data_IF_201433839804
#
_entry.id   IF_201433839804
#
_cell.length_a   1.000
_cell.length_b   1.000
_cell.length_c   1.000
_cell.angle_alpha   90.00
_cell.angle_beta   90.00
_cell.angle_gamma   90.00
#
_symmetry.space_group_name_H-M   'P 1'
#
loop_
_entity.id
_entity.type
_entity.pdbx_description
1 polymer ?
#
# COMPACT_ATOMS: atom_id res chain seq x y z
N UNK A 1 -13.02 2.05 -8.18
CA UNK A 1 -13.22 1.01 -7.34
C UNK A 1 -12.08 1.17 -6.77
N UNK A 2 -12.01 1.34 -5.47
CA UNK A 2 -10.55 1.56 -4.75
C UNK A 2 -9.99 0.48 -4.98
N UNK A 3 -10.15 -0.85 -5.09
CA UNK A 3 -9.57 -1.85 -5.17
C UNK A 3 -8.71 -2.23 -6.47
N UNK A 4 -9.52 -1.76 -7.25
CA UNK A 4 -8.96 -1.67 -9.03
C UNK A 4 -8.01 -0.73 -9.09
N UNK A 5 -8.01 0.70 -8.35
CA UNK A 5 -6.65 1.43 -8.13
C UNK A 5 -5.50 1.17 -7.61
N UNK A 6 -6.00 0.60 -6.38
CA UNK A 6 -4.52 -0.24 -5.38
C UNK A 6 -3.98 -1.27 -6.44
N UNK A 7 -4.73 -1.47 -7.21
CA UNK A 7 -4.10 -2.74 -8.07
C UNK A 7 -3.43 -2.44 -9.50
N UNK A 8 -3.88 -1.60 -9.99
CA UNK A 8 -3.55 -1.14 -11.22
C UNK A 8 -1.72 0.06 -10.46
N UNK A 9 -2.31 0.91 -9.20
CA UNK A 9 -0.82 1.15 -8.95
C UNK A 9 0.56 -0.01 -8.46
N UNK A 10 -0.03 -1.09 -7.72
CA UNK A 10 1.08 -2.62 -7.49
C UNK A 10 1.45 -2.76 -8.68
N UNK A 11 0.24 -2.97 -9.71
CA UNK A 11 1.16 -3.66 -11.40
C UNK A 11 2.31 -2.15 -11.54
N UNK A 12 2.20 -0.86 -11.85
CA UNK A 12 2.84 -0.38 -12.16
C UNK A 12 4.27 -0.08 -11.35
N UNK A 13 3.69 -0.51 -9.91
CA UNK A 13 5.13 -0.86 -8.91
C UNK A 13 6.03 -2.14 -9.46
N UNK A 14 5.20 -2.84 -9.53
CA UNK A 14 5.67 -4.19 -9.95
C UNK A 14 6.59 -4.31 -11.69
N UNK A 15 6.19 -3.49 -11.95
CA UNK A 15 6.47 -2.95 -13.59
C UNK A 15 7.86 -2.28 -13.74
N UNK A 16 7.97 -1.02 -12.41
CA UNK A 16 8.91 0.23 -12.46
C UNK A 16 10.10 -0.94 -11.56
N UNK A 17 9.98 -2.21 -10.24
CA UNK A 17 10.92 -2.64 -9.76
C UNK A 17 11.73 -3.93 -10.82
N UNK A 18 11.10 -4.27 -11.83
CA UNK A 18 10.88 -5.00 -12.70
C UNK A 18 11.27 -6.62 -12.02
N UNK A 19 10.32 -6.72 -10.88
CA UNK A 19 10.29 -8.39 -10.45
C UNK A 19 8.75 -8.35 -9.72
N UNK A 20 8.44 -9.69 -9.30
CA UNK A 20 7.38 -9.83 -8.65
C UNK A 20 7.39 -9.77 -7.35
N UNK A 21 5.80 -9.20 -6.62
CA UNK A 21 5.82 -8.32 -5.38
C UNK A 21 5.04 -9.32 -4.50
N UNK A 22 5.29 -9.73 -3.76
CA UNK A 22 4.51 -10.79 -2.82
C UNK A 22 3.90 -9.40 -1.29
N UNK A 23 2.38 -9.52 -1.34
CA UNK A 23 1.73 -9.20 -0.62
C UNK A 23 1.46 -9.66 0.70
N UNK A 24 1.41 -9.17 1.85
CA UNK A 24 1.35 -10.85 3.05
C UNK A 24 0.02 -10.88 2.81
N UNK A 25 -0.45 -12.08 3.91
CA UNK A 25 -2.04 -12.37 3.97
C UNK A 25 -2.92 -11.47 4.85
N UNK A 26 -2.07 -11.10 5.77
CA UNK A 26 -2.36 -9.96 6.78
C UNK A 26 -2.10 -8.22 6.14
N UNK A 27 -1.60 -8.60 4.80
CA UNK A 27 -1.39 -7.07 4.20
C UNK A 27 -2.31 -6.56 3.04
N UNK A 28 -3.55 -7.08 2.28
CA UNK A 28 -4.34 -6.54 1.46
C UNK A 28 -5.74 -5.95 2.16
N UNK A 29 -6.75 -6.06 1.63
CA UNK A 29 -7.61 -5.92 2.37
C UNK A 29 -8.05 -7.22 3.60
N UNK A 30 -8.17 -6.39 4.56
CA UNK A 30 -8.76 -6.89 6.25
C UNK A 30 -10.04 -6.75 6.36
N UNK A 31 -10.78 -7.96 6.34
CA UNK A 31 -12.37 -7.87 6.92
C UNK A 31 -12.05 -7.32 8.21
N UNK A 32 -13.43 -6.56 9.02
CA UNK A 32 -13.34 -5.80 10.32
C UNK A 32 -13.20 -7.03 11.27
N UNK A 33 -13.65 -8.95 11.23
CA UNK A 33 -13.05 -9.98 12.32
C UNK A 33 -11.55 -9.92 12.13
N UNK A 34 -11.02 -9.95 11.27
CA UNK A 34 -9.38 -9.37 10.68
C UNK A 34 -8.55 -8.46 11.37
N UNK A 35 -9.47 -7.55 11.62
CA UNK A 35 -8.85 -6.24 12.19
C UNK A 35 -8.38 -6.10 14.08
N UNK A 36 -7.26 -7.00 13.97
CA UNK A 36 -6.94 -7.63 15.68
C UNK A 36 -6.53 -6.04 16.15
N UNK A 37 -6.44 -4.52 15.50
CA UNK A 37 -6.05 -3.54 16.14
C UNK A 37 -7.26 -2.80 16.17
N UNK A 38 -7.69 -1.63 17.30
CA UNK A 38 -8.97 -0.93 17.31
C UNK A 38 -8.88 0.52 16.45
N UNK A 39 -8.04 0.11 15.88
CA UNK A 39 -7.70 1.53 15.41
C UNK A 39 -8.60 1.17 13.84
N UNK A 40 -9.26 1.92 12.91
CA UNK A 40 -10.18 1.62 11.71
C UNK A 40 -8.98 1.69 10.62
N UNK A 41 -8.36 0.47 9.83
CA UNK A 41 -7.09 0.06 9.35
C UNK A 41 -7.67 0.96 8.21
N UNK A 42 -6.60 1.37 7.31
CA UNK A 42 -7.30 1.58 5.71
C UNK A 42 -6.82 0.86 5.26
N UNK A 43 -6.45 -0.58 5.22
CA UNK A 43 -6.33 -1.95 4.66
C UNK A 43 -8.13 -2.34 4.90
N UNK A 44 -9.09 -1.71 5.26
CA UNK A 44 -10.63 -2.07 5.21
C UNK A 44 -11.65 -1.26 4.54
N UNK A 45 -10.19 -0.46 3.63
CA UNK A 45 -10.91 0.42 2.30
C UNK A 45 -10.79 -0.51 1.01
N UNK A 46 -9.82 -0.92 1.00
CA UNK A 46 -9.30 -1.98 0.14
C UNK A 46 -8.16 -1.10 -0.52
N UNK A 47 -7.74 -0.32 -0.19
CA UNK A 47 -6.81 1.03 -0.32
C UNK A 47 -5.20 0.76 0.32
N UNK A 48 -4.70 -0.41 0.74
CA UNK A 48 -3.41 -0.15 1.42
C UNK A 48 -2.84 -1.85 1.10
N UNK A 49 -1.72 -1.45 1.01
CA UNK A 49 -0.99 -3.01 1.06
C UNK A 49 -0.01 -3.18 1.76
N UNK A 50 0.81 -4.22 2.26
CA UNK A 50 1.82 -4.15 2.86
C UNK A 50 2.95 -5.51 2.18
N UNK A 51 3.83 -5.33 1.49
CA UNK A 51 4.68 -5.76 1.06
C UNK A 51 5.89 -6.55 1.68
N UNK A 52 5.82 -7.93 1.80
CA UNK A 52 7.08 -8.38 2.58
C UNK A 52 8.01 -9.09 1.47
N UNK A 53 8.29 -9.03 0.37
CA UNK A 53 9.16 -9.08 -0.64
C UNK A 53 9.10 -8.43 -1.55
N UNK A 54 10.30 -8.34 -2.63
CA UNK A 54 10.12 -8.02 -3.78
C UNK A 54 10.97 -8.89 -4.44
N UNK A 55 10.72 -9.64 -5.68
CA UNK A 55 11.99 -10.59 -5.73
C UNK A 55 12.38 -11.54 -5.37
N UNK A 56 13.49 -11.90 -5.02
CA UNK A 56 14.41 -12.34 -4.17
C UNK A 56 14.74 -12.04 -2.61
N UNK A 57 14.26 -10.31 -2.58
CA UNK A 57 14.67 -9.71 -1.32
C UNK A 57 13.14 -9.32 -0.41
N UNK A 58 13.92 -9.55 0.91
CA UNK A 58 12.48 -9.56 1.83
C UNK A 58 12.84 -8.65 2.63
N UNK A 59 11.89 -7.53 2.89
CA UNK A 59 11.86 -6.59 2.98
C UNK A 59 11.66 -6.34 4.51
N UNK A 60 12.83 -6.40 4.69
CA UNK A 60 13.13 -7.05 6.93
C UNK A 60 13.96 -6.00 7.53
N UNK A 61 14.49 -4.98 6.67
CA UNK A 61 15.80 -4.11 7.29
C UNK A 61 15.23 -2.74 6.09
N UNK A 62 16.01 -1.26 7.37
CA UNK A 62 16.23 0.01 6.78
C UNK A 62 16.41 -0.40 5.11
N UNK A 63 17.42 -0.81 4.61
CA UNK A 63 18.10 -0.96 3.52
C UNK A 63 17.22 -0.82 2.32
N UNK A 64 16.40 -2.11 2.49
CA UNK A 64 15.72 -2.96 1.59
C UNK A 64 14.22 -2.17 1.73
N UNK A 65 13.92 -1.35 2.80
CA UNK A 65 12.48 -1.35 3.19
C UNK A 65 12.71 0.59 2.46
N UNK A 66 13.60 1.45 2.66
CA UNK A 66 13.82 2.52 2.08
C UNK A 66 14.10 3.05 0.56
N UNK A 67 15.02 1.89 0.24
CA UNK A 67 14.95 1.70 -1.33
C UNK A 67 14.13 1.24 -2.25
N UNK A 68 13.17 0.20 -1.68
CA UNK A 68 11.78 0.57 -2.35
C UNK A 68 11.03 1.43 -2.19
N UNK A 69 10.46 1.42 -0.75
CA UNK A 69 9.61 2.62 -0.50
C UNK A 69 9.51 4.29 -0.99
N UNK A 70 11.36 4.32 -1.12
CA UNK A 70 11.69 5.41 -2.50
C UNK A 70 11.14 5.62 -3.83
N UNK A 71 11.46 4.26 -4.44
CA UNK A 71 10.79 3.63 -6.08
C UNK A 71 9.49 3.62 -6.02
N UNK A 72 8.20 3.41 -4.41
CA UNK A 72 7.39 3.62 -4.51
C UNK A 72 6.45 5.06 -4.00
N UNK A 73 7.54 5.47 -3.76
CA UNK A 73 7.02 7.24 -3.66
C UNK A 73 6.97 7.72 -4.73
N UNK A 74 7.91 7.75 -5.78
CA UNK A 74 8.08 8.64 -6.66
C UNK A 74 7.21 7.92 -8.15
N UNK A 75 6.76 6.70 -7.74
CA UNK A 75 5.85 6.45 -8.82
C UNK A 75 3.90 7.47 -8.89
N UNK A 76 3.79 7.90 -7.70
CA UNK A 76 2.67 8.63 -7.81
C UNK A 76 2.97 9.96 -6.08
N UNK A 77 2.50 10.85 -6.20
CA UNK A 77 1.95 11.64 -5.19
C UNK A 77 0.84 11.43 -4.59
N UNK A 78 -0.05 10.34 -5.16
CA UNK A 78 -0.92 9.97 -4.04
C UNK A 78 -0.65 8.57 -3.44
N UNK A 79 0.68 7.84 -3.62
CA UNK A 79 1.01 6.78 -2.52
C UNK A 79 1.44 7.58 -1.05
N UNK A 80 1.13 6.92 -0.57
CA UNK A 80 1.82 7.19 0.78
C UNK A 80 2.51 5.72 1.50
N UNK A 81 3.73 6.53 1.51
CA UNK A 81 4.65 4.84 1.79
C UNK A 81 5.54 5.62 3.45
N UNK A 82 4.86 4.08 4.51
CA UNK A 82 5.10 4.36 5.89
C UNK A 82 6.87 4.71 5.90
N UNK A 83 7.30 5.10 7.02
CA UNK A 83 8.97 5.12 7.34
C UNK A 83 8.93 3.75 7.88
N UNK A 84 10.45 3.68 7.60
CA UNK A 84 11.20 2.57 8.05
C UNK A 84 11.08 3.19 9.93
N UNK A 85 10.52 1.88 10.67
CA UNK A 85 11.30 2.01 12.02
C UNK A 85 10.28 1.56 13.13
N UNK A 86 10.16 1.02 14.56
CA UNK A 86 9.74 0.68 15.49
C UNK A 86 8.45 1.25 15.76
N UNK A 87 8.39 2.88 15.85
CA UNK A 87 7.01 3.39 16.63
C UNK A 87 5.61 3.63 15.71
N UNK A 88 4.75 3.97 15.92
CA UNK A 88 3.89 3.99 15.88
C UNK A 88 3.36 5.22 14.33
N UNK A 89 3.20 3.89 13.36
CA UNK A 89 3.10 4.76 11.80
C UNK A 89 4.23 4.39 11.19
N UNK A 90 5.46 3.07 11.48
CA UNK A 90 6.34 3.39 11.08
C UNK A 90 6.39 1.72 10.79
N UNK A 91 6.95 1.27 9.67
CA UNK A 91 7.28 -0.65 9.54
C UNK A 91 8.76 -1.26 9.51
N UNK A 92 9.29 -1.99 10.21
CA UNK A 92 10.45 -2.48 10.05
C UNK A 92 10.57 -4.05 9.55
N UNK A 93 9.51 -4.37 9.05
CA UNK A 93 9.21 -5.97 8.51
C UNK A 93 8.22 -6.09 7.22
N UNK A 94 8.09 -4.65 6.79
CA UNK A 94 7.16 -5.23 5.66
C UNK A 94 7.35 -3.19 5.39
N UNK A 95 7.64 -3.30 3.37
CA UNK A 95 6.67 -2.17 3.60
C UNK A 95 5.48 -2.10 3.58
N UNK A 96 4.56 -0.81 4.13
CA UNK A 96 3.44 -0.53 3.87
C UNK A 96 3.08 0.46 2.69
N UNK A 97 2.13 0.61 1.82
CA UNK A 97 1.53 1.63 1.34
C UNK A 97 0.43 1.62 1.06
N UNK A 98 -0.10 2.60 1.31
CA UNK A 98 -1.52 3.15 0.82
C UNK A 98 -1.89 4.20 0.07
N UNK A 99 -2.98 4.52 -0.51
CA UNK A 99 -3.65 5.56 -1.47
C UNK A 99 -4.83 6.42 -0.95
N UNK A 100 -4.77 6.42 0.50
CA UNK A 100 -5.55 7.40 1.55
C UNK A 100 -6.95 6.57 1.12
N UNK A 101 -8.33 7.69 1.31
CA UNK A 101 -9.76 7.63 1.10
C UNK A 101 -10.15 8.10 -0.88
N UNK A 102 -10.44 7.49 -1.58
CA UNK A 102 -10.54 7.44 -2.62
C UNK A 102 -12.34 7.87 -2.73
N UNK A 103 -12.89 8.82 -3.33
CA UNK A 103 -14.08 9.16 -3.70
C UNK A 103 -13.66 9.26 -5.29
N UNK A 104 -14.64 8.95 -5.98
CA UNK A 104 -15.26 8.65 -7.47
C UNK A 104 -16.44 9.25 -7.83
N UNK A 105 -16.11 9.95 -8.76
CA UNK A 105 -17.37 10.72 -9.68
C UNK A 105 -17.32 10.72 -10.71
N UNK A 106 -17.81 9.73 -11.81
CA UNK A 106 -17.75 9.43 -12.89
C UNK A 106 -17.91 10.62 -13.96
N UNK A 107 -17.38 10.48 -14.78
CA UNK A 107 -17.43 11.37 -15.78
C UNK A 107 -18.86 11.64 -16.32
N UNK A 108 -19.28 12.82 -16.49
CA UNK A 108 -20.14 13.72 -16.93
C UNK A 108 -21.41 13.61 -15.69
N UNK A 109 -21.08 13.50 -14.54
CA UNK A 109 -21.31 13.38 -13.10
C UNK A 109 -21.27 14.55 -12.04
N UNK A 110 -21.59 14.87 -11.74
CA UNK A 110 -21.23 15.66 -10.51
C UNK A 110 -22.07 15.45 -8.89
N UNK A 111 -21.30 15.86 -7.82
CA UNK A 111 -21.53 15.49 -6.36
C UNK A 111 -22.73 16.79 -6.53
N UNK A 112 -22.11 17.96 -7.00
CA UNK A 112 -23.44 18.92 -6.73
C UNK A 112 -25.04 18.44 -7.75
N UNK A 113 -26.05 18.44 -7.00
CA UNK A 113 -27.04 19.15 -7.23
C UNK A 113 -26.94 20.45 -7.30
#
# INVERSE_FOLDING_TARGET
CAIALLATWLEDFRREVDAPIFISANGGYRSPAHQIGGAKSIHAWGTAANIYRIGDTFLSDAKSIEKYGAVAASLSPAVFVRPFGPKRGETNDHLHIDLGFAILTPRGFSESR
#
